data_IF_856804443947
#
_entry.id   IF_856804443947
#
_cell.length_a   1.000
_cell.length_b   1.000
_cell.length_c   1.000
_cell.angle_alpha   90.00
_cell.angle_beta   90.00
_cell.angle_gamma   90.00
#
_symmetry.space_group_name_H-M   'P 1'
#
loop_
_entity.id
_entity.type
_entity.pdbx_description
1 polymer ?
#
# COMPACT_ATOMS: atom_id res chain seq x y z
N UNK A 1 9.01 18.88 -14.93
CA UNK A 1 9.05 18.89 -13.61
C UNK A 1 10.05 18.08 -13.40
N UNK A 2 11.49 18.47 -11.88
CA UNK A 2 12.39 18.23 -12.22
C UNK A 2 11.98 17.10 -11.07
N UNK A 3 12.47 15.50 -10.93
CA UNK A 3 12.24 14.57 -9.89
C UNK A 3 13.32 14.75 -8.73
N UNK A 4 12.99 14.72 -7.36
CA UNK A 4 13.60 14.86 -6.55
C UNK A 4 14.84 13.72 -6.41
N UNK A 5 16.37 14.82 -5.92
CA UNK A 5 17.39 13.09 -6.16
C UNK A 5 16.92 12.14 -4.87
N UNK A 6 16.43 12.38 -3.92
CA UNK A 6 16.03 11.81 -2.78
C UNK A 6 14.68 10.73 -3.09
N UNK A 7 14.10 11.11 -4.61
CA UNK A 7 13.07 10.18 -4.86
C UNK A 7 13.52 8.87 -5.79
N UNK A 8 14.74 9.66 -6.51
CA UNK A 8 15.27 8.68 -7.77
C UNK A 8 16.17 7.52 -6.96
N UNK A 9 16.77 7.92 -5.74
CA UNK A 9 17.61 6.87 -5.02
C UNK A 9 16.40 5.73 -4.58
N UNK A 10 15.27 6.29 -4.50
CA UNK A 10 14.35 4.77 -3.84
C UNK A 10 14.03 4.26 -4.70
N UNK A 11 14.80 4.23 -6.49
CA UNK A 11 14.67 3.38 -7.36
C UNK A 11 14.53 1.87 -7.21
N UNK A 12 15.70 1.51 -6.40
CA UNK A 12 16.25 0.44 -6.83
C UNK A 12 15.17 -0.60 -5.31
N UNK A 13 15.26 -0.14 -4.75
CA UNK A 13 14.11 -0.35 -3.52
C UNK A 13 12.58 -0.51 -3.92
N UNK A 14 12.27 0.23 -4.64
CA UNK A 14 10.73 0.03 -5.74
C UNK A 14 10.91 -0.74 -6.40
N UNK A 15 11.67 -0.98 -7.68
CA UNK A 15 11.59 -2.17 -8.72
C UNK A 15 11.60 -3.26 -7.88
N UNK A 16 13.04 -4.00 -6.75
CA UNK A 16 12.68 -4.71 -5.74
C UNK A 16 11.27 -5.00 -5.12
N UNK A 17 10.76 -4.59 -4.09
CA UNK A 17 9.37 -4.74 -3.85
C UNK A 17 8.65 -5.13 -4.92
N UNK A 18 8.53 -4.17 -5.72
CA UNK A 18 6.97 -4.37 -6.59
C UNK A 18 7.34 -5.80 -7.43
N UNK A 19 8.85 -5.86 -7.67
CA UNK A 19 8.52 -7.89 -8.06
C UNK A 19 8.76 -8.98 -7.24
N UNK A 20 8.89 -8.53 -5.72
CA UNK A 20 8.53 -9.48 -4.86
C UNK A 20 7.04 -9.43 -4.74
N UNK A 21 6.36 -8.29 -4.53
CA UNK A 21 5.18 -8.74 -4.59
C UNK A 21 4.68 -9.36 -5.40
N UNK A 22 4.57 -9.08 -7.00
CA UNK A 22 4.22 -9.61 -8.21
C UNK A 22 4.38 -10.98 -8.68
N UNK A 23 5.61 -11.56 -7.26
CA UNK A 23 5.83 -13.13 -7.76
C UNK A 23 4.78 -13.68 -6.62
N UNK A 24 3.71 -13.49 -5.75
CA UNK A 24 3.18 -13.69 -4.49
C UNK A 24 1.37 -13.01 -4.48
N UNK A 25 1.38 -13.42 -5.86
CA UNK A 25 -0.54 -12.42 -5.70
C UNK A 25 -1.28 -13.83 -5.69
N UNK A 26 -2.38 -13.15 -4.54
CA UNK A 26 -3.46 -13.60 -3.95
C UNK A 26 -4.81 -12.67 -3.99
N UNK A 27 -5.83 -13.30 -3.54
CA UNK A 27 -7.21 -12.76 -4.05
C UNK A 27 -8.35 -12.81 -2.75
N UNK A 28 -8.84 -11.53 -3.46
CA UNK A 28 -9.84 -11.05 -2.09
C UNK A 28 -9.65 -10.54 -0.60
N UNK A 29 -9.77 -11.35 0.40
CA UNK A 29 -8.80 -10.72 1.60
C UNK A 29 -8.41 -12.35 1.81
N UNK A 30 -7.68 -12.62 1.37
CA UNK A 30 -6.91 -13.97 1.66
C UNK A 30 -5.44 -13.54 1.20
N UNK A 31 -5.02 -12.41 1.91
CA UNK A 31 -4.09 -11.77 1.54
C UNK A 31 -2.83 -12.17 2.36
N UNK A 32 -2.82 -13.02 2.40
CA UNK A 32 -1.69 -13.92 3.96
C UNK A 32 0.02 -13.29 3.82
N UNK A 33 0.39 -13.78 2.77
CA UNK A 33 1.61 -13.81 2.05
C UNK A 33 2.22 -11.81 1.44
N UNK A 34 0.87 -11.79 1.16
CA UNK A 34 1.14 -10.10 0.74
C UNK A 34 1.05 -8.95 2.32
N UNK A 35 0.12 -9.30 2.96
CA UNK A 35 0.57 -8.89 4.40
C UNK A 35 1.85 -9.14 4.99
N UNK A 36 2.24 -10.29 5.21
CA UNK A 36 3.44 -11.02 6.17
C UNK A 36 4.80 -10.12 5.09
N UNK A 37 4.58 -9.87 3.97
CA UNK A 37 5.73 -9.03 3.04
C UNK A 37 5.55 -7.48 3.67
N UNK A 38 4.60 -6.86 3.14
CA UNK A 38 4.42 -5.80 3.50
C UNK A 38 4.48 -5.10 5.34
N UNK A 39 3.97 -5.49 5.54
CA UNK A 39 3.71 -4.97 7.05
C UNK A 39 5.02 -4.65 7.76
N UNK A 40 6.14 -5.54 7.69
CA UNK A 40 7.46 -4.84 8.52
C UNK A 40 8.54 -3.74 7.80
N UNK A 41 7.94 -3.97 6.30
CA UNK A 41 8.51 -2.59 5.61
C UNK A 41 7.68 -1.32 6.19
N UNK A 42 6.29 -1.48 6.17
CA UNK A 42 5.63 -0.49 6.84
C UNK A 42 5.97 -0.31 8.66
N UNK A 43 6.59 -1.09 9.40
CA UNK A 43 6.72 -0.88 10.39
C UNK A 43 8.02 -0.39 10.56
N UNK A 44 8.82 -0.28 9.40
CA UNK A 44 10.55 0.59 9.41
C UNK A 44 10.04 2.07 9.31
N UNK A 45 9.06 2.27 8.53
CA UNK A 45 8.41 3.44 8.53
C UNK A 45 8.47 4.05 9.40
N UNK A 46 8.35 3.51 11.09
CA UNK A 46 8.14 4.09 12.19
C UNK A 46 6.83 4.95 12.03
N UNK A 47 5.45 4.61 11.63
CA UNK A 47 4.11 5.50 11.70
C UNK A 47 3.57 5.39 12.96
N UNK A 48 2.90 6.56 13.28
CA UNK A 48 2.24 6.76 14.79
C UNK A 48 0.95 5.51 14.88
N UNK A 49 0.76 4.91 13.86
CA UNK A 49 -0.46 4.07 14.08
C UNK A 49 -0.41 3.20 12.74
N UNK A 50 -0.33 1.66 13.15
CA UNK A 50 -0.24 0.57 11.96
C UNK A 50 -1.61 0.09 12.97
N UNK A 51 -2.69 -0.05 11.61
CA UNK A 51 -4.03 -0.64 11.84
C UNK A 51 -4.39 -2.04 11.23
N UNK A 52 -4.58 -2.92 11.41
CA UNK A 52 -4.91 -4.15 10.20
C UNK A 52 -6.29 -3.91 10.61
N UNK A 53 -7.15 -3.76 8.92
CA UNK A 53 -8.21 -3.83 8.47
C UNK A 53 -8.97 -4.66 7.09
N UNK A 54 -9.92 -5.08 7.63
CA UNK A 54 -10.45 -5.90 6.17
C UNK A 54 -9.68 -6.95 6.26
N UNK A 55 -9.24 -7.69 7.13
CA UNK A 55 -7.97 -9.46 7.63
C UNK A 55 -6.98 -8.90 7.48
N UNK A 56 -6.65 -8.55 6.58
CA UNK A 56 -4.83 -8.71 5.50
C UNK A 56 -5.00 -6.80 5.08
N UNK A 57 -5.44 -5.85 4.94
CA UNK A 57 -5.34 -4.65 4.87
C UNK A 57 -4.62 -4.11 5.62
N UNK A 58 -3.93 -2.65 5.58
CA UNK A 58 -3.45 -1.93 6.67
C UNK A 58 -3.86 -0.14 6.44
N UNK A 59 -4.70 0.27 7.81
CA UNK A 59 -4.49 1.61 7.72
C UNK A 59 -3.26 2.15 8.77
N UNK A 60 -2.45 2.96 7.99
CA UNK A 60 -1.03 3.46 8.52
C UNK A 60 -1.35 4.63 8.78
N UNK A 61 -0.93 5.45 9.64
CA UNK A 61 -1.32 6.97 10.01
C UNK A 61 0.02 7.54 10.28
N UNK A 62 0.39 8.86 9.65
CA UNK A 62 1.33 9.45 10.46
C UNK A 62 0.42 10.94 10.33
N UNK A 63 1.09 11.64 12.05
CA UNK A 63 0.50 12.65 12.42
C UNK A 63 1.75 13.85 12.31
N UNK A 64 1.34 14.87 11.94
CA UNK A 64 1.81 16.17 11.60
C UNK A 64 1.72 17.37 12.76
N UNK A 65 2.95 17.54 13.19
CA UNK A 65 2.69 18.93 14.46
C UNK A 65 1.61 19.79 13.91
N UNK A 66 0.92 20.14 14.59
CA UNK A 66 -0.58 21.37 14.54
C UNK A 66 -1.36 21.19 13.30
N UNK A 67 -1.67 20.11 12.80
CA UNK A 67 -2.24 19.54 11.77
C UNK A 67 -3.69 20.15 11.79
N UNK A 68 -4.40 20.25 10.99
CA UNK A 68 -5.79 20.38 11.36
C UNK A 68 -6.28 19.71 9.88
N UNK A 69 -5.46 19.00 8.86
CA UNK A 69 -6.26 18.38 7.75
C UNK A 69 -5.31 17.07 7.63
N UNK A 70 -6.25 16.18 7.45
CA UNK A 70 -6.04 15.12 6.97
C UNK A 70 -5.93 14.01 5.36
N UNK A 71 -4.70 13.47 4.86
CA UNK A 71 -5.31 13.31 3.33
C UNK A 71 -4.65 11.88 3.75
N UNK A 72 -5.50 10.71 2.61
CA UNK A 72 -5.43 9.96 2.68
C UNK A 72 -4.89 9.13 1.23
N UNK A 73 -4.31 8.60 1.28
CA UNK A 73 -3.75 8.11 0.21
C UNK A 73 -3.77 6.45 -0.10
N UNK A 74 -4.33 5.98 -1.29
CA UNK A 74 -4.67 4.49 -1.24
C UNK A 74 -4.20 3.42 -2.07
N UNK A 75 -4.24 2.42 -2.16
CA UNK A 75 -3.56 0.78 -3.01
C UNK A 75 -4.53 0.07 -2.98
N UNK A 76 -4.90 -0.82 -3.58
CA UNK A 76 -5.25 -1.74 -3.83
C UNK A 76 -4.24 -3.18 -3.68
N UNK A 77 -4.94 -4.22 -2.91
CA UNK A 77 -3.59 -5.47 -2.71
C UNK A 77 -3.47 -6.78 -3.40
N UNK A 78 -4.84 -6.77 -4.00
CA UNK A 78 -5.72 -8.54 -4.61
C UNK A 78 -4.99 -8.39 -5.80
N UNK A 79 -4.53 -9.63 -6.10
CA UNK A 79 -4.77 -10.25 -7.66
C UNK A 79 -5.70 -10.23 -7.91
N UNK A 80 -5.95 -11.31 -9.35
CA UNK A 80 -6.99 -11.39 -9.89
C UNK A 80 -6.88 -12.65 -10.49
N UNK A 81 -7.97 -13.66 -10.88
CA UNK A 81 -7.73 -15.23 -11.21
C UNK A 81 -7.51 -14.81 -13.19
N UNK A 82 -6.01 -14.58 -13.41
CA UNK A 82 -5.39 -15.33 -14.83
C UNK A 82 -4.26 -15.95 -14.37
N UNK A 83 -4.16 -16.18 -15.88
CA UNK A 83 -2.69 -17.15 -15.71
C UNK A 83 -1.59 -16.37 -16.44
N UNK A 84 -0.61 -15.89 -15.47
CA UNK A 84 0.33 -15.06 -16.12
C UNK A 84 1.17 -15.93 -17.27
N UNK A 85 1.13 -15.72 -18.87
CA UNK A 85 1.99 -16.21 -20.05
C UNK A 85 3.66 -15.31 -20.37
N UNK A 86 3.49 -14.57 -19.15
CA UNK A 86 4.86 -14.03 -19.04
C UNK A 86 6.15 -14.41 -18.65
N UNK A 87 7.24 -14.33 -19.39
CA UNK A 87 8.30 -15.24 -19.42
C UNK A 87 9.53 -14.95 -18.05
N UNK A 88 9.20 -13.22 -17.63
CA UNK A 88 10.45 -12.98 -16.59
C UNK A 88 10.67 -13.50 -15.39
N UNK A 89 11.69 -13.55 -14.88
CA UNK A 89 12.29 -14.45 -13.72
C UNK A 89 11.24 -14.08 -12.09
N UNK A 90 10.37 -13.12 -12.55
CA UNK A 90 9.56 -12.23 -11.18
C UNK A 90 8.19 -12.71 -11.05
N UNK A 91 7.82 -13.16 -12.59
CA UNK A 91 6.34 -13.98 -12.69
C UNK A 91 5.65 -14.39 -11.19
N UNK A 92 4.57 -14.44 -11.61
CA UNK A 92 3.42 -15.31 -10.38
C UNK A 92 4.09 -16.38 -10.02
N UNK A 93 3.97 -16.51 -8.66
CA UNK A 93 4.31 -18.18 -8.74
C UNK A 93 3.11 -18.68 -8.06
N UNK A 94 2.08 -18.11 -8.02
CA UNK A 94 0.98 -18.46 -7.56
C UNK A 94 0.20 -19.00 -9.36
N UNK A 95 -0.37 -20.49 -9.08
CA UNK A 95 -0.45 -20.44 -10.52
C UNK A 95 -2.64 -20.04 -10.45
N UNK A 96 -2.66 -19.49 -12.03
CA UNK A 96 -3.88 -19.27 -12.44
C UNK A 96 -4.28 -18.60 -11.42
N UNK A 97 -3.14 -17.18 -10.99
CA UNK A 97 -3.83 -16.07 -10.61
C UNK A 97 -1.90 -14.89 -11.01
N UNK A 98 -2.69 -13.82 -10.84
CA UNK A 98 -1.51 -12.80 -11.17
C UNK A 98 -1.89 -11.59 -10.85
N UNK A 99 -1.13 -10.37 -10.59
CA UNK A 99 -1.23 -9.04 -10.88
C UNK A 99 -1.78 -8.15 -11.91
N UNK A 100 -2.80 -9.00 -12.89
CA UNK A 100 -3.06 -8.12 -14.26
C UNK A 100 -3.14 -6.74 -13.68
N UNK A 101 -3.83 -6.36 -12.51
CA UNK A 101 -4.23 -4.63 -13.29
C UNK A 101 -3.28 -3.91 -12.20
N UNK A 102 -2.08 -4.76 -11.89
CA UNK A 102 -0.81 -4.15 -11.24
C UNK A 102 -0.51 -3.52 -10.10
N UNK A 103 -1.77 -3.64 -9.17
CA UNK A 103 -1.61 -3.79 -7.86
C UNK A 103 -0.36 -3.69 -6.53
N UNK A 104 0.41 -4.57 -7.59
CA UNK A 104 1.63 -4.61 -7.08
C UNK A 104 2.79 -3.47 -6.90
N UNK A 105 2.27 -2.65 -8.50
CA UNK A 105 2.64 -1.18 -8.52
C UNK A 105 2.21 -0.17 -7.78
N UNK A 106 0.69 -0.12 -7.64
CA UNK A 106 -0.19 0.59 -6.73
C UNK A 106 0.47 -0.10 -4.95
N UNK A 107 0.68 -0.47 -4.68
CA UNK A 107 1.16 -1.03 -3.24
C UNK A 107 2.65 -0.71 -2.96
N UNK A 108 3.61 -0.72 -4.02
CA UNK A 108 4.68 -0.30 -4.17
C UNK A 108 4.77 1.39 -3.91
N UNK A 109 4.16 1.77 -4.80
CA UNK A 109 4.06 3.33 -4.61
C UNK A 109 3.85 3.91 -3.37
N UNK A 110 3.15 2.96 -2.75
CA UNK A 110 2.57 3.71 -1.15
C UNK A 110 3.41 3.45 -0.10
N UNK A 111 4.28 2.17 -0.62
CA UNK A 111 5.41 2.17 0.52
C UNK A 111 6.30 3.11 0.32
N UNK A 112 6.90 3.33 -0.79
CA UNK A 112 7.85 4.32 -0.99
C UNK A 112 7.31 5.53 -0.78
N UNK A 113 5.68 6.80 -0.38
CA UNK A 113 5.23 7.12 0.10
C UNK A 113 5.84 7.03 1.46
N UNK A 114 5.28 5.98 2.34
CA UNK A 114 5.11 5.85 3.34
C UNK A 114 6.52 6.33 3.62
N UNK A 115 7.65 5.55 3.25
CA UNK A 115 9.17 5.78 3.24
C UNK A 115 9.86 7.29 2.99
N UNK A 116 8.70 7.59 2.33
CA UNK A 116 9.31 9.65 2.01
C UNK A 116 8.67 9.99 2.89
N UNK A 117 7.60 10.02 3.52
CA UNK A 117 6.94 10.89 4.81
C UNK A 117 7.48 10.73 5.63
N UNK A 118 8.10 9.16 6.56
CA UNK A 118 9.14 9.11 7.60
C UNK A 118 10.22 9.89 7.56
N UNK A 119 10.77 9.96 6.36
CA UNK A 119 11.82 10.90 6.03
C UNK A 119 11.66 12.23 6.23
N UNK A 120 10.44 12.77 6.24
CA UNK A 120 10.11 14.13 5.79
C UNK A 120 9.83 14.79 6.98
N UNK A 121 9.02 14.06 8.36
CA UNK A 121 8.05 14.37 9.23
C UNK A 121 8.19 15.65 9.85
N UNK A 122 8.88 16.73 9.59
CA UNK A 122 9.54 17.58 10.19
C UNK A 122 8.96 18.77 8.85
N UNK A 123 8.64 18.43 7.53
CA UNK A 123 7.97 18.79 6.66
C UNK A 123 6.19 18.72 6.31
N UNK A 124 5.74 17.84 6.94
CA UNK A 124 4.65 17.34 6.90
C UNK A 124 3.58 19.02 7.44
N UNK A 125 2.25 18.99 6.51
CA UNK A 125 1.46 20.18 6.49
C UNK A 125 0.36 19.80 6.87
N UNK A 126 -0.23 18.55 6.80
CA UNK A 126 -1.01 17.41 7.23
C UNK A 126 -1.11 15.86 7.48
N UNK A 127 -1.81 15.30 8.69
CA UNK A 127 -1.78 14.28 8.85
C UNK A 127 -1.56 13.42 7.49
N UNK A 128 -1.17 12.13 6.95
CA UNK A 128 -1.03 11.37 6.52
C UNK A 128 -1.64 10.03 6.35
N UNK A 129 -2.81 9.27 5.87
CA UNK A 129 -3.23 8.53 6.07
C UNK A 129 -2.61 7.64 4.75
N UNK A 130 -2.01 6.25 5.02
CA UNK A 130 -2.16 5.25 4.26
C UNK A 130 -2.57 3.72 4.12
N UNK A 131 -3.90 3.65 2.93
CA UNK A 131 -4.81 2.77 3.05
C UNK A 131 -4.21 1.82 1.67
N UNK A 132 -3.70 0.54 2.47
CA UNK A 132 -3.87 -0.88 1.68
C UNK A 132 -5.06 -1.76 2.24
N UNK A 133 -5.43 -1.72 1.11
CA UNK A 133 -7.22 -2.54 0.64
C UNK A 133 -7.08 -3.46 0.13
N UNK A 134 -7.36 -4.28 0.53
CA UNK A 134 -7.58 -5.68 -0.49
C UNK A 134 -8.95 -5.69 -0.45
N UNK A 135 -9.43 -6.43 -1.60
CA UNK A 135 -10.68 -7.09 -2.04
C UNK A 135 -10.74 -5.69 -2.88
N UNK A 136 -10.19 -5.38 -3.79
CA UNK A 136 -10.79 -4.90 -5.02
C UNK A 136 -11.53 -5.17 -5.91
N UNK A 137 -11.09 -6.69 -6.85
CA UNK A 137 -11.59 -7.26 -8.00
C UNK A 137 -13.03 -7.85 -7.44
N UNK A 138 -14.44 -7.17 -7.05
CA UNK A 138 -15.06 -7.61 -7.13
C UNK A 138 -15.99 -7.81 -5.54
N UNK A 139 -14.84 -7.60 -4.72
CA UNK A 139 -15.43 -8.64 -3.68
C UNK A 139 -15.53 -6.91 -2.62
N UNK A 140 -15.48 -5.42 -2.70
CA UNK A 140 -15.78 -4.73 -2.00
C UNK A 140 -15.28 -4.02 -0.88
N UNK A 141 -14.14 -3.89 -0.52
CA UNK A 141 -13.33 -4.50 0.52
C UNK A 141 -12.74 -2.97 0.35
N UNK A 142 -13.01 -2.08 -0.40
CA UNK A 142 -12.97 -0.73 0.15
C UNK A 142 -14.51 -0.13 1.06
N UNK A 143 -15.07 -0.66 0.73
CA UNK A 143 -16.57 -0.65 2.02
C UNK A 143 -16.69 -1.09 3.29
N UNK A 144 -15.91 -2.48 3.03
CA UNK A 144 -15.10 -2.90 4.50
C UNK A 144 -14.48 -2.22 5.25
N UNK A 145 -13.48 -1.81 4.59
CA UNK A 145 -11.97 -0.70 5.36
C UNK A 145 -13.04 0.45 5.84
N UNK A 146 -14.27 0.88 5.13
CA UNK A 146 -14.44 2.15 5.93
C UNK A 146 -15.33 1.74 7.07
N UNK A 147 -16.08 0.61 6.70
CA UNK A 147 -16.95 -0.09 8.07
C UNK A 147 -16.33 -0.33 9.30
N UNK A 148 -15.21 -0.73 8.90
CA UNK A 148 -14.12 -1.18 10.16
C UNK A 148 -13.28 0.65 10.56
N UNK A 149 -13.65 1.80 9.77
CA UNK A 149 -12.57 2.89 10.36
C UNK A 149 -11.69 3.81 9.89
N UNK A 150 -11.59 3.14 8.40
CA UNK A 150 -10.51 3.65 7.35
C UNK A 150 -10.36 4.95 7.60
N UNK A 151 -11.66 5.52 7.59
CA UNK A 151 -11.15 6.70 7.26
C UNK A 151 -11.83 7.77 8.53
N UNK A 152 -11.62 7.32 9.70
CA UNK A 152 -12.12 8.34 11.00
C UNK A 152 -10.72 7.97 11.74
N UNK A 153 -10.43 8.94 12.70
CA UNK A 153 -9.50 8.82 13.72
C UNK A 153 -7.94 8.38 13.15
N UNK A 154 -7.52 9.50 12.37
CA UNK A 154 -8.10 10.86 12.04
C UNK A 154 -9.24 10.97 11.10
N UNK A 155 -10.11 11.89 11.10
CA UNK A 155 -11.13 11.87 10.13
C UNK A 155 -10.15 12.51 8.84
N UNK A 156 -10.56 11.67 7.80
CA UNK A 156 -10.15 11.58 6.59
C UNK A 156 -10.59 13.14 5.53
N UNK A 157 -9.70 14.13 5.19
CA UNK A 157 -10.95 14.93 4.31
C UNK A 157 -10.40 15.13 2.98
N UNK A 158 -9.81 14.23 2.47
CA UNK A 158 -9.52 13.59 1.27
C UNK A 158 -8.54 12.39 1.27
N UNK A 159 -9.16 11.83 -0.05
CA UNK A 159 -8.49 10.60 -0.71
C UNK A 159 -7.93 10.82 -1.75
N UNK A 160 -6.97 10.22 -2.29
CA UNK A 160 -6.46 9.95 -3.66
C UNK A 160 -5.85 8.63 -3.48
#
# INVERSE_FOLDING_TARGET
MQISEQILNMKDDCVKIRRELHRIPEIGFDLHKTHEYIKPLIEQCKPDELITLAETGFKVVFYAQGAQRTIAFRADMDGMKNTEENRFRFRSRTRGVMHGCGHDGHMTILLMLAKWVSQNRDKLKCNVVLLFQPGEEGWAGARRMINEGALVNPKVDRIY
#
